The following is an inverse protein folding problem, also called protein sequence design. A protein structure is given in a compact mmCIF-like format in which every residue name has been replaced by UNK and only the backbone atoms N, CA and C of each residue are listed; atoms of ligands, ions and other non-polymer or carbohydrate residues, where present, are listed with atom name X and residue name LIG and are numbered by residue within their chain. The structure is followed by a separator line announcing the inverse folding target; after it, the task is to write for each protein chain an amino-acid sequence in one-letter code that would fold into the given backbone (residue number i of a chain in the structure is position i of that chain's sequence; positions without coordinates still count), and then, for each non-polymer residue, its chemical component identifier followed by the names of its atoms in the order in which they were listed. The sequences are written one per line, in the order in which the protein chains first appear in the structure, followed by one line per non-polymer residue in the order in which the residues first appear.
data_IF_209104557372
#
_entry.id   IF_209104557372
#
_cell.length_a   1.000
_cell.length_b   1.000
_cell.length_c   1.000
_cell.angle_alpha   90.00
_cell.angle_beta   90.00
_cell.angle_gamma   90.00
#
_symmetry.space_group_name_H-M   'P 1'
#
loop_
_entity.id
_entity.type
_entity.pdbx_description
1 polymer ?
#
# COMPACT_ATOMS: atom_id res chain seq x y z
N UNK A 1 19.11 -1.28 -25.84
CA UNK A 1 17.46 -1.74 -25.68
C UNK A 1 17.72 -3.29 -24.80
N UNK A 2 17.99 -3.23 -23.51
CA UNK A 2 17.77 -3.84 -22.40
C UNK A 2 16.61 -4.27 -21.63
N UNK A 3 16.07 -5.38 -22.57
CA UNK A 3 14.18 -5.76 -21.84
C UNK A 3 14.97 -6.35 -20.66
N UNK A 4 14.84 -5.34 -19.70
CA UNK A 4 14.61 -6.34 -18.29
C UNK A 4 13.00 -6.94 -18.55
N UNK A 5 13.58 -8.03 -18.22
CA UNK A 5 12.24 -9.43 -18.06
C UNK A 5 11.97 -9.16 -16.77
N UNK A 6 10.87 -9.32 -17.20
CA UNK A 6 10.12 -9.38 -15.59
C UNK A 6 9.97 -10.67 -15.46
N UNK A 7 10.60 -10.57 -13.42
CA UNK A 7 10.71 -11.92 -12.88
C UNK A 7 9.11 -12.18 -12.47
N UNK A 8 7.84 -12.81 -13.06
CA UNK A 8 6.71 -13.19 -12.97
C UNK A 8 6.50 -13.95 -11.61
N UNK A 9 8.04 -14.82 -10.80
CA UNK A 9 7.84 -15.59 -9.55
C UNK A 9 8.40 -14.65 -8.38
N UNK A 10 8.82 -13.94 -8.92
CA UNK A 10 9.06 -12.91 -7.31
C UNK A 10 8.13 -12.83 -7.08
N UNK A 11 8.27 -12.31 -5.53
CA UNK A 11 7.24 -12.40 -4.77
C UNK A 11 6.50 -10.51 -4.77
N UNK A 12 5.15 -10.40 -4.60
CA UNK A 12 4.36 -9.24 -3.75
C UNK A 12 4.82 -8.96 -2.80
N UNK A 13 5.32 -7.46 -2.49
CA UNK A 13 5.81 -7.04 -1.09
C UNK A 13 4.59 -5.91 -0.62
N UNK A 14 4.30 -6.35 0.44
CA UNK A 14 2.70 -5.51 1.19
C UNK A 14 3.32 -4.85 2.28
N UNK A 15 3.21 -3.58 1.91
CA UNK A 15 3.90 -2.32 3.29
C UNK A 15 2.60 -2.29 4.22
N UNK A 16 3.27 -1.75 5.19
CA UNK A 16 1.70 -1.60 6.32
C UNK A 16 2.66 -0.51 7.87
N UNK A 17 2.29 0.59 8.58
CA UNK A 17 2.60 1.03 9.18
C UNK A 17 2.75 0.00 10.54
N UNK A 18 2.38 -1.15 10.79
CA UNK A 18 2.43 -2.11 11.54
C UNK A 18 1.21 -3.37 11.55
N UNK A 19 0.39 -4.09 12.00
CA UNK A 19 -0.52 -5.46 11.75
C UNK A 19 -1.25 -5.18 11.16
N UNK A 20 -1.97 -3.80 10.86
CA UNK A 20 -3.66 -3.89 10.77
C UNK A 20 -3.84 -3.87 9.06
N UNK A 21 -2.39 -3.72 8.47
CA UNK A 21 -2.38 -4.63 7.48
C UNK A 21 -2.43 -5.75 6.94
N UNK A 22 -2.08 -6.57 7.88
CA UNK A 22 -1.96 -8.29 7.89
C UNK A 22 -4.02 -8.73 6.96
N UNK A 23 -4.97 -7.66 7.35
CA UNK A 23 -6.18 -8.17 6.68
C UNK A 23 -5.92 -7.61 5.48
N UNK A 24 -5.05 -7.15 4.83
CA UNK A 24 -5.12 -6.86 3.01
C UNK A 24 -4.01 -8.15 3.12
N UNK A 25 -2.96 -8.45 3.63
CA UNK A 25 -2.12 -9.54 2.80
C UNK A 25 -3.25 -10.72 3.23
N UNK A 26 -3.87 -11.11 4.29
CA UNK A 26 -4.99 -12.06 4.23
C UNK A 26 -5.80 -11.99 2.87
N UNK A 27 -6.31 -11.36 2.71
CA UNK A 27 -7.42 -10.89 1.09
C UNK A 27 -6.44 -11.04 0.22
N UNK A 28 -5.62 -10.66 -0.21
CA UNK A 28 -4.25 -10.78 -0.72
C UNK A 28 -4.09 -12.43 -1.44
N UNK A 29 -4.07 -12.79 -0.15
CA UNK A 29 -3.25 -14.60 -0.39
C UNK A 29 -4.55 -15.37 -0.59
N UNK A 30 -6.12 -15.04 0.30
CA UNK A 30 -7.23 -15.38 -0.59
C UNK A 30 -7.62 -15.78 -1.54
N UNK A 31 -6.86 -14.27 -2.65
CA UNK A 31 -7.37 -14.28 -3.80
C UNK A 31 -6.38 -14.68 -4.32
N UNK A 32 -5.39 -14.72 -4.47
CA UNK A 32 -3.87 -15.45 -5.22
C UNK A 32 -2.94 -15.84 -4.13
N UNK A 33 -3.57 -17.44 -4.31
CA UNK A 33 -2.77 -18.29 -3.39
C UNK A 33 -1.42 -18.75 -3.92
N UNK A 34 -1.07 -18.67 -4.84
CA UNK A 34 -0.48 -19.03 -6.10
C UNK A 34 1.28 -18.12 -5.77
N UNK A 35 0.94 -16.85 -4.87
CA UNK A 35 1.52 -15.85 -5.25
C UNK A 35 2.46 -15.54 -3.33
N UNK A 36 3.71 -15.87 -3.99
CA UNK A 36 4.78 -15.53 -2.50
C UNK A 36 4.53 -13.91 -2.23
N UNK A 37 4.46 -13.73 -0.75
CA UNK A 37 3.78 -12.61 -0.33
C UNK A 37 5.67 -12.58 0.76
N UNK A 38 5.86 -11.01 -0.21
CA UNK A 38 6.90 -9.94 1.79
C UNK A 38 5.98 -9.11 2.05
N UNK A 39 5.79 -9.56 3.53
CA UNK A 39 5.08 -8.58 4.39
C UNK A 39 5.91 -7.51 5.41
N UNK A 40 6.05 -6.10 5.14
CA UNK A 40 6.55 -5.62 6.11
C UNK A 40 5.63 -4.40 6.72
N UNK A 41 5.92 -4.90 8.36
CA UNK A 41 5.46 -3.93 9.14
C UNK A 41 6.15 -2.80 9.61
N UNK A 42 6.15 -2.03 9.73
CA UNK A 42 7.02 -0.55 10.39
C UNK A 42 6.63 -0.48 11.53
N UNK A 43 6.61 -1.49 12.74
CA UNK A 43 5.70 -1.08 13.85
C UNK A 43 6.58 -0.50 14.70
N UNK A 44 7.74 -0.24 14.49
CA UNK A 44 9.07 0.90 15.17
C UNK A 44 8.71 2.04 15.37
N UNK A 45 7.66 2.49 14.49
CA UNK A 45 7.21 3.72 14.24
C UNK A 45 5.97 4.42 14.21
N UNK A 46 4.99 3.01 14.26
CA UNK A 46 3.73 2.89 14.81
C UNK A 46 3.22 3.76 15.72
N UNK A 47 1.79 4.46 15.87
CA UNK A 47 1.07 4.49 14.64
C UNK A 47 0.96 5.82 13.86
N UNK A 48 1.08 5.39 12.21
CA UNK A 48 1.01 6.79 11.57
C UNK A 48 0.03 7.44 11.43
N UNK A 49 -1.72 7.24 12.36
CA UNK A 49 -2.41 7.81 12.26
C UNK A 49 -2.12 9.31 12.98
N UNK A 50 -1.35 9.51 13.68
CA UNK A 50 -0.87 10.41 14.61
C UNK A 50 0.12 11.77 14.36
N UNK A 51 0.98 10.79 13.06
CA UNK A 51 2.39 11.73 12.22
C UNK A 51 1.72 12.80 11.65
N UNK A 52 2.61 13.42 11.28
CA UNK A 52 2.29 14.78 10.03
C UNK A 52 2.42 13.90 8.75
N UNK A 53 1.55 14.04 7.97
CA UNK A 53 2.17 13.52 6.29
C UNK A 53 3.15 13.48 6.01
N UNK A 54 4.49 14.60 6.21
CA UNK A 54 5.67 14.14 5.90
C UNK A 54 6.31 13.46 6.21
N UNK A 55 6.07 13.10 7.97
CA UNK A 55 6.73 12.11 8.37
C UNK A 55 5.87 10.83 7.92
N UNK A 56 5.00 10.31 7.86
CA UNK A 56 4.03 9.19 7.17
C UNK A 56 4.67 9.08 5.84
N UNK A 57 5.05 10.37 4.42
CA UNK A 57 5.55 10.48 3.68
C UNK A 57 7.24 9.69 3.22
N UNK A 58 7.94 9.56 4.55
CA UNK A 58 9.17 9.79 4.83
C UNK A 58 9.22 8.11 4.94
N UNK A 59 8.66 7.78 6.35
CA UNK A 59 8.50 6.50 6.67
C UNK A 59 8.10 5.64 5.80
N UNK A 60 7.47 5.59 5.02
CA UNK A 60 6.33 4.76 4.18
C UNK A 60 7.28 4.60 2.68
N UNK A 61 7.88 5.67 2.50
CA UNK A 61 9.14 5.59 0.84
C UNK A 61 10.34 4.92 1.56
N UNK A 62 10.41 4.92 2.43
CA UNK A 62 11.60 4.19 2.81
C UNK A 62 11.39 2.31 3.09
N UNK A 63 10.21 2.24 3.47
CA UNK A 63 9.73 1.19 3.69
C UNK A 63 9.89 0.75 2.44
N UNK A 64 9.10 1.11 1.41
CA UNK A 64 8.72 0.94 -0.07
C UNK A 64 10.61 0.60 -1.30
N UNK A 65 10.80 1.21 -0.63
CA UNK A 65 12.36 1.14 -0.98
C UNK A 65 12.99 0.08 -0.45
N UNK A 66 13.08 -0.09 0.88
CA UNK A 66 13.63 -1.50 1.15
C UNK A 66 12.66 -2.92 0.49
N UNK A 67 11.15 -2.79 0.29
CA UNK A 67 10.77 -3.58 -0.26
C UNK A 67 11.36 -3.74 -1.99
N UNK A 68 11.32 -2.92 -2.43
CA UNK A 68 12.36 -3.26 -3.79
C UNK A 68 13.65 -3.43 -3.58
N UNK A 69 14.36 -3.29 -2.82
CA UNK A 69 15.61 -3.71 -3.16
C UNK A 69 15.64 -4.78 -2.54
N UNK A 70 14.58 -5.71 -2.26
CA UNK A 70 13.85 -7.23 -1.74
C UNK A 70 13.98 -7.69 -3.35
N UNK A 71 13.55 -7.32 -4.29
CA UNK A 71 13.51 -7.58 -5.50
C UNK A 71 12.19 -8.17 -5.64
N UNK A 72 10.55 -7.64 -5.17
CA UNK A 72 9.66 -7.47 -5.27
C UNK A 72 8.70 -7.38 -6.80
N UNK A 73 7.72 -7.96 -7.41
CA UNK A 73 7.80 -7.47 -8.68
C UNK A 73 6.33 -6.92 -8.51
N UNK A 74 5.78 -6.45 -7.26
CA UNK A 74 4.61 -5.53 -7.40
C UNK A 74 4.68 -5.15 -5.90
N UNK A 75 3.99 -3.82 -5.06
CA UNK A 75 3.97 -3.08 -4.25
C UNK A 75 2.57 -3.11 -3.78
N UNK A 76 2.13 -3.34 -3.11
CA UNK A 76 1.18 -3.30 -2.16
C UNK A 76 1.08 -2.15 -0.85
N UNK A 77 0.61 -0.92 -0.70
CA UNK A 77 0.38 -0.40 0.25
C UNK A 77 -1.16 -0.64 1.36
N UNK A 78 -0.68 -1.02 1.86
CA UNK A 78 -1.88 -1.58 2.75
C UNK A 78 -2.14 -1.01 3.94
N UNK A 79 -1.22 0.41 4.41
CA UNK A 79 -1.68 1.25 5.40
C UNK A 79 -2.65 2.29 4.59
N UNK A 80 -3.78 2.98 5.09
CA UNK A 80 -4.41 3.88 4.53
C UNK A 80 -3.32 4.90 5.24
N UNK A 81 -3.32 5.89 5.87
CA UNK A 81 -2.65 6.67 5.91
C UNK A 81 -0.96 6.68 4.95
N UNK A 82 -0.54 5.80 5.10
CA UNK A 82 0.56 5.41 4.12
C UNK A 82 0.34 5.73 2.51
N UNK A 83 -0.61 5.28 2.31
CA UNK A 83 -1.38 5.55 0.99
C UNK A 83 -1.77 6.73 0.83
N UNK A 84 -2.62 7.79 1.80
CA UNK A 84 -2.81 8.86 1.37
C UNK A 84 -1.39 9.86 1.22
N UNK A 85 -0.45 9.65 2.18
CA UNK A 85 0.24 10.54 1.81
C UNK A 85 1.56 9.93 0.81
N UNK A 86 2.11 9.04 0.32
CA UNK A 86 2.24 8.38 -0.86
C UNK A 86 2.01 8.61 -2.37
N UNK A 87 0.72 8.02 -2.38
CA UNK A 87 -0.24 7.61 -3.67
C UNK A 87 0.84 8.47 -4.86
N UNK A 88 1.11 9.77 -5.50
CA UNK A 88 1.78 10.12 -6.40
C UNK A 88 2.95 9.62 -6.28
N UNK A 89 3.89 9.74 -5.14
CA UNK A 89 5.14 9.78 -5.31
C UNK A 89 5.58 8.26 -5.66
N UNK A 90 5.07 7.58 -5.15
CA UNK A 90 5.24 5.97 -5.19
C UNK A 90 5.14 5.57 -6.74
N UNK A 91 4.08 6.11 -7.45
CA UNK A 91 3.84 5.37 -8.98
C UNK A 91 5.34 6.23 -10.00
N UNK A 92 5.69 7.58 -9.17
CA UNK A 92 6.46 7.62 -10.28
C UNK A 92 7.71 7.33 -9.87
N UNK A 93 7.79 7.07 -8.63
CA UNK A 93 9.42 6.55 -8.20
C UNK A 93 9.60 4.97 -8.37
N UNK A 94 8.87 4.55 -8.29
CA UNK A 94 8.90 2.80 -8.80
C UNK A 94 8.76 2.12 -10.32
N UNK A 95 9.62 1.17 -10.84
CA UNK A 95 9.12 0.60 -11.90
C UNK A 95 8.36 -0.55 -11.86
N UNK A 96 8.28 -0.75 -10.72
CA UNK A 96 7.22 -2.19 -10.71
C UNK A 96 5.64 -1.66 -9.84
N UNK A 97 5.12 -2.33 -10.78
CA UNK A 97 3.28 -1.83 -9.99
C UNK A 97 2.70 -1.51 -8.71
N UNK A 98 2.39 -0.43 -8.35
CA UNK A 98 2.06 0.24 -7.00
C UNK A 98 0.72 0.43 -7.25
N UNK A 99 -0.04 -0.82 -5.81
CA UNK A 99 -1.27 -0.46 -5.69
C UNK A 99 -1.57 -0.36 -4.28
N UNK A 100 -2.71 0.50 -4.00
CA UNK A 100 -2.95 1.00 -2.47
C UNK A 100 -4.83 0.89 -2.24
N UNK A 101 -4.61 0.89 -1.45
CA UNK A 101 -6.08 0.69 -0.12
C UNK A 101 -7.38 2.09 -0.83
N UNK A 102 -6.84 3.18 -1.18
CA UNK A 102 -7.47 3.93 -1.16
C UNK A 102 -8.23 4.14 -2.25
N UNK A 103 -8.24 4.13 -3.61
CA UNK A 103 -8.51 4.00 -4.86
C UNK A 103 -9.55 2.95 -5.07
N UNK A 104 -9.44 2.26 -4.64
CA UNK A 104 -9.79 0.59 -4.71
C UNK A 104 -11.49 0.79 -4.25
N UNK A 105 -10.92 1.44 -3.07
CA UNK A 105 -11.98 1.39 -2.27
C UNK A 105 -13.35 2.54 -2.42
N UNK A 106 -12.87 3.98 -3.06
CA UNK A 106 -13.27 4.84 -3.18
C UNK A 106 -14.21 4.33 -4.75
N UNK A 107 -13.74 4.10 -5.16
CA UNK A 107 -13.97 3.60 -6.99
C UNK A 107 -15.48 2.25 -6.23
N UNK A 108 -15.48 1.49 -5.37
CA UNK A 108 -16.21 0.09 -4.83
C UNK A 108 -17.55 1.56 -4.37
N UNK A 109 -17.29 2.44 -3.39
CA UNK A 109 -18.41 3.22 -2.60
C UNK A 109 -19.38 3.54 -3.68
N UNK A 110 -18.20 4.46 -4.46
CA UNK A 110 -18.84 5.36 -5.78
C UNK A 110 -19.70 4.01 -6.55
N UNK A 111 -19.44 3.15 -6.74
CA UNK A 111 -20.35 1.94 -7.44
C UNK A 111 -21.73 1.70 -7.00
N UNK A 112 -21.36 1.46 -5.35
CA UNK A 112 -22.77 0.78 -4.51
C UNK A 112 -23.31 1.54 -4.45
N UNK A 113 -23.13 3.05 -3.69
CA UNK A 113 -23.93 3.73 -3.36
C UNK A 113 -25.18 4.34 -4.42
N UNK A 114 -26.35 4.34 -3.63
CA UNK A 114 -27.83 4.64 -4.27
C UNK A 114 -27.54 5.95 -4.14
N UNK A 115 -27.53 6.50 -3.34
CA UNK A 115 -27.50 7.82 -2.94
C UNK A 115 -26.99 9.31 -3.20
N UNK A 116 -25.43 8.81 -3.44
CA UNK A 116 -24.24 9.43 -3.97
C UNK A 116 -23.50 9.84 -2.96
N UNK A 117 -23.93 9.45 -1.50
CA UNK A 117 -24.10 9.98 -0.39
C UNK A 117 -22.86 8.80 0.25
N UNK A 118 -21.14 8.98 0.61
CA UNK A 118 -20.46 8.22 1.03
C UNK A 118 -19.89 8.86 2.41
N UNK A 119 -20.04 8.06 3.04
CA UNK A 119 -18.89 8.63 4.85
C UNK A 119 -17.95 7.76 4.76
N UNK A 120 -16.74 8.43 4.97
CA UNK A 120 -14.94 7.71 5.62
C UNK A 120 -15.17 8.34 7.17
N UNK A 121 -14.36 6.60 7.32
CA UNK A 121 -14.03 7.02 8.78
C UNK A 121 -12.29 7.01 8.12
N UNK A 122 -11.55 7.07 9.19
CA UNK A 122 -10.46 6.97 8.83
C UNK A 122 -9.53 7.86 10.31
N UNK A 123 -7.95 7.52 10.16
CA UNK A 123 -6.88 8.56 10.91
C UNK A 123 -7.07 10.07 10.77
N UNK A 124 -6.91 11.01 11.25
CA UNK A 124 -6.14 12.56 11.05
C UNK A 124 -5.62 12.30 9.61
N UNK A 125 -3.82 11.36 9.74
CA UNK A 125 -3.42 11.79 9.08
C UNK A 125 -3.94 10.89 7.48
N UNK A 126 -4.65 10.06 7.47
CA UNK A 126 -5.70 9.85 6.40
C UNK A 126 -6.74 10.73 5.62
N UNK A 127 -6.96 11.57 6.75
CA UNK A 127 -7.76 13.25 6.26
C UNK A 127 -7.52 14.24 5.72
N UNK A 128 -6.20 14.30 6.09
CA UNK A 128 -5.27 15.72 5.51
C UNK A 128 -5.02 15.81 4.50
#
# INVERSE_FOLDING_TARGET
MTTVAYDTDAPIGIFDSGFGGLTVARAVIDQLPHEDIIYLGDTARAPYGEQSIGSVREFALECLDHLVALGVKMLVIACNSGSAAVLRDARERYSVPVVEVILPAARRAVAASRSGQVGVICTEATAT
#
